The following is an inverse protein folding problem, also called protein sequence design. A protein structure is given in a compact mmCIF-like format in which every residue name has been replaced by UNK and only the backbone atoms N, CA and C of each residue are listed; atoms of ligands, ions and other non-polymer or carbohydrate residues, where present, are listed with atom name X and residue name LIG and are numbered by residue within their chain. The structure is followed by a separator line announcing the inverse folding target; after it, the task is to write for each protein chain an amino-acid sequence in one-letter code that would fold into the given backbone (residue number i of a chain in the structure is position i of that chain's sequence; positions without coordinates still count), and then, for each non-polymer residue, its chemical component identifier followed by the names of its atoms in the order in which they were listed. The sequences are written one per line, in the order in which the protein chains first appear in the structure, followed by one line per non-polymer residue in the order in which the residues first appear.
data_IF_843444922305
#
_entry.id   IF_843444922305
#
_cell.length_a   1.000
_cell.length_b   1.000
_cell.length_c   1.000
_cell.angle_alpha   90.00
_cell.angle_beta   90.00
_cell.angle_gamma   90.00
#
_symmetry.space_group_name_H-M   'P 1'
#
loop_
_entity.id
_entity.type
_entity.pdbx_description
1 polymer ?
#
# COMPACT_ATOMS: atom_id res chain seq x y z
N UNK A 1 -60.09 -22.73 -14.33
CA UNK A 1 -58.61 -22.32 -14.54
C UNK A 1 -58.30 -22.33 -15.21
N UNK A 2 -58.68 -23.06 -16.90
CA UNK A 2 -57.88 -22.44 -18.33
C UNK A 2 -58.10 -21.57 -18.79
N UNK A 3 -58.78 -20.23 -18.53
CA UNK A 3 -58.93 -18.95 -19.01
C UNK A 3 -57.67 -18.27 -18.27
N UNK A 4 -57.57 -18.77 -17.15
CA UNK A 4 -56.32 -17.59 -15.95
C UNK A 4 -55.04 -17.77 -16.65
N UNK A 5 -54.72 -19.05 -16.73
CA UNK A 5 -53.87 -19.74 -17.63
C UNK A 5 -53.12 -19.12 -18.71
N UNK A 6 -54.25 -19.20 -19.85
CA UNK A 6 -53.96 -18.46 -21.40
C UNK A 6 -53.70 -17.05 -21.31
N UNK A 7 -54.41 -16.38 -20.10
CA UNK A 7 -54.41 -15.13 -19.72
C UNK A 7 -52.97 -14.76 -19.14
N UNK A 8 -52.43 -15.86 -18.54
CA UNK A 8 -51.15 -15.53 -17.65
C UNK A 8 -49.89 -16.08 -19.09
N UNK A 9 -50.01 -16.45 -19.41
CA UNK A 9 -49.29 -17.22 -20.36
C UNK A 9 -49.05 -15.56 -21.76
N UNK A 10 -50.21 -15.05 -22.00
CA UNK A 10 -50.46 -13.62 -22.79
C UNK A 10 -49.54 -12.58 -21.94
N UNK A 11 -49.75 -12.61 -20.99
CA UNK A 11 -49.16 -11.36 -20.14
C UNK A 11 -47.32 -12.12 -19.81
N UNK A 12 -47.19 -12.88 -20.34
CA UNK A 12 -45.78 -13.07 -20.43
C UNK A 12 -44.93 -13.14 -21.53
N UNK A 13 -46.20 -13.68 -22.58
CA UNK A 13 -45.28 -12.98 -24.09
C UNK A 13 -45.26 -12.07 -24.38
N UNK A 14 -46.56 -10.47 -23.94
CA UNK A 14 -46.09 -9.53 -23.83
C UNK A 14 -44.41 -8.65 -23.47
N UNK A 15 -44.46 -9.37 -22.26
CA UNK A 15 -43.32 -9.08 -21.68
C UNK A 15 -42.00 -9.12 -22.07
N UNK A 16 -41.85 -10.40 -23.09
CA UNK A 16 -40.48 -10.28 -23.64
C UNK A 16 -40.88 -9.59 -24.92
N UNK A 17 -41.69 -9.06 -25.62
CA UNK A 17 -41.60 -8.46 -26.74
C UNK A 17 -40.87 -6.93 -26.28
N UNK A 18 -41.11 -6.31 -25.13
CA UNK A 18 -40.59 -4.72 -24.73
C UNK A 18 -39.05 -4.79 -24.67
N UNK A 19 -37.83 -5.90 -24.53
CA UNK A 19 -36.72 -5.23 -24.85
C UNK A 19 -36.59 -5.57 -26.21
N UNK A 20 -37.07 -5.85 -27.16
CA UNK A 20 -36.95 -5.04 -28.74
C UNK A 20 -36.91 -3.86 -29.12
N UNK A 21 -37.70 -3.22 -28.77
CA UNK A 21 -38.14 -1.68 -28.39
C UNK A 21 -37.24 -0.58 -28.54
N UNK A 22 -36.52 -1.09 -27.57
CA UNK A 22 -35.27 -0.25 -26.87
C UNK A 22 -33.95 -0.07 -28.09
N UNK A 23 -33.72 -1.34 -28.88
CA UNK A 23 -32.77 -1.38 -29.45
C UNK A 23 -32.76 -0.62 -31.06
N UNK A 24 -33.00 0.66 -30.72
CA UNK A 24 -32.62 1.70 -32.39
C UNK A 24 -31.66 1.58 -32.28
N UNK A 25 -30.31 0.99 -33.32
CA UNK A 25 -29.41 1.23 -33.77
C UNK A 25 -29.15 2.80 -33.64
N UNK A 26 -28.80 3.37 -32.99
CA UNK A 26 -28.22 4.94 -32.98
C UNK A 26 -27.18 4.85 -33.73
N UNK A 27 -27.58 4.90 -35.05
CA UNK A 27 -26.55 5.68 -35.78
C UNK A 27 -25.66 6.72 -35.04
N UNK A 28 -24.46 7.44 -34.23
CA UNK A 28 -24.36 8.09 -33.62
C UNK A 28 -24.36 9.83 -34.86
N UNK A 29 -24.47 10.90 -34.78
CA UNK A 29 -24.50 11.46 -35.84
C UNK A 29 -23.19 11.25 -36.50
N UNK A 30 -22.28 11.53 -37.65
CA UNK A 30 -21.09 11.63 -37.86
C UNK A 30 -20.60 13.62 -37.55
N UNK A 31 -20.03 13.38 -36.09
CA UNK A 31 -19.30 14.28 -35.45
C UNK A 31 -17.73 14.26 -35.89
N UNK A 32 -17.55 15.33 -36.59
CA UNK A 32 -15.84 15.95 -37.18
C UNK A 32 -15.27 15.43 -35.82
N UNK A 33 -14.33 15.05 -36.30
CA UNK A 33 -13.01 14.99 -35.23
C UNK A 33 -12.79 15.97 -33.63
N UNK A 34 -12.35 16.69 -34.58
CA UNK A 34 -11.96 18.42 -33.87
C UNK A 34 -13.34 18.81 -33.03
N UNK A 35 -14.54 18.55 -33.48
CA UNK A 35 -15.85 18.82 -32.30
C UNK A 35 -15.59 17.40 -31.56
N UNK A 36 -15.57 16.22 -31.31
CA UNK A 36 -15.30 15.06 -30.64
C UNK A 36 -14.19 15.45 -29.60
N UNK A 37 -13.35 15.67 -30.13
CA UNK A 37 -11.93 16.24 -29.33
C UNK A 37 -12.02 17.37 -28.20
N UNK A 38 -12.75 18.44 -28.92
CA UNK A 38 -13.42 20.13 -28.18
C UNK A 38 -14.39 19.28 -27.12
N UNK A 39 -15.22 18.26 -27.59
CA UNK A 39 -16.18 18.23 -26.32
C UNK A 39 -15.34 17.33 -25.42
N UNK A 40 -14.28 16.27 -25.95
CA UNK A 40 -14.21 15.69 -24.92
C UNK A 40 -13.01 16.40 -23.73
N UNK A 41 -12.31 17.25 -24.25
CA UNK A 41 -11.73 18.56 -23.17
C UNK A 41 -12.62 19.10 -22.52
N UNK A 42 -13.64 19.49 -22.96
CA UNK A 42 -15.06 20.11 -22.15
C UNK A 42 -15.07 19.49 -21.17
N UNK A 43 -15.35 18.03 -21.25
CA UNK A 43 -15.75 17.16 -20.30
C UNK A 43 -14.74 17.18 -19.48
N UNK A 44 -13.27 16.94 -19.52
CA UNK A 44 -12.09 16.78 -18.90
C UNK A 44 -12.29 18.02 -17.33
N UNK A 45 -12.35 18.80 -18.21
CA UNK A 45 -12.28 20.58 -17.67
C UNK A 45 -13.73 20.89 -17.09
N UNK A 46 -14.65 20.24 -16.92
CA UNK A 46 -15.75 20.08 -15.98
C UNK A 46 -15.78 18.94 -14.99
N UNK A 47 -14.45 18.18 -15.05
CA UNK A 47 -14.21 16.70 -14.20
C UNK A 47 -15.28 15.87 -14.41
N UNK A 48 -16.17 15.74 -15.83
CA UNK A 48 -17.30 14.82 -15.95
C UNK A 48 -16.05 13.77 -16.95
N UNK A 49 -15.30 12.88 -15.79
CA UNK A 49 -14.37 11.89 -16.66
C UNK A 49 -15.13 10.38 -17.35
N UNK A 50 -16.21 10.58 -17.04
CA UNK A 50 -17.08 9.15 -17.59
C UNK A 50 -17.62 9.92 -19.09
N UNK A 51 -18.03 11.30 -19.32
CA UNK A 51 -18.36 11.82 -20.77
C UNK A 51 -17.27 11.66 -21.46
N UNK A 52 -16.08 12.23 -20.57
CA UNK A 52 -14.83 12.34 -21.52
C UNK A 52 -14.03 11.14 -22.14
N UNK A 53 -14.27 10.00 -21.04
CA UNK A 53 -13.95 8.20 -21.42
C UNK A 53 -14.90 8.07 -22.61
N UNK A 54 -16.16 8.29 -23.16
CA UNK A 54 -17.18 8.17 -23.82
C UNK A 54 -16.65 8.89 -25.19
N UNK A 55 -16.03 9.63 -25.26
CA UNK A 55 -16.21 10.78 -26.14
C UNK A 55 -14.63 10.63 -27.02
N UNK A 56 -13.80 10.21 -25.84
CA UNK A 56 -11.98 10.01 -26.29
C UNK A 56 -12.35 8.58 -26.95
N UNK A 57 -12.59 7.54 -27.06
CA UNK A 57 -13.48 6.15 -26.74
C UNK A 57 -14.32 6.24 -28.33
N UNK A 58 -15.03 7.15 -28.46
CA UNK A 58 -15.67 7.37 -29.42
C UNK A 58 -14.49 8.02 -31.02
N UNK A 59 -13.79 9.06 -30.37
CA UNK A 59 -12.57 9.56 -31.43
C UNK A 59 -11.79 8.35 -31.94
N UNK A 60 -11.74 7.57 -30.92
CA UNK A 60 -9.83 6.56 -31.29
C UNK A 60 -10.74 5.26 -32.32
N UNK A 61 -12.25 5.29 -31.88
CA UNK A 61 -12.67 4.16 -32.67
C UNK A 61 -13.13 4.57 -33.91
N UNK A 62 -13.57 6.27 -33.99
CA UNK A 62 -13.69 6.62 -35.85
C UNK A 62 -12.42 7.28 -36.50
N UNK A 63 -11.77 7.77 -35.55
CA UNK A 63 -10.68 8.49 -36.50
C UNK A 63 -9.16 7.95 -35.58
N UNK A 64 -8.84 6.79 -35.47
CA UNK A 64 -7.41 5.94 -34.89
C UNK A 64 -6.30 6.73 -35.69
N UNK A 65 -6.10 7.53 -36.46
CA UNK A 65 -5.21 7.80 -37.02
C UNK A 65 -5.25 9.56 -37.50
N UNK A 66 -6.43 9.96 -37.02
CA UNK A 66 -6.87 11.53 -37.01
C UNK A 66 -5.63 12.45 -36.47
N UNK A 67 -5.81 13.70 -36.83
CA UNK A 67 -5.39 14.74 -36.28
C UNK A 67 -4.62 15.11 -34.78
N UNK A 68 -5.71 14.38 -33.98
CA UNK A 68 -5.99 14.31 -32.14
C UNK A 68 -5.39 12.89 -31.88
N UNK A 69 -5.71 12.02 -32.76
CA UNK A 69 -5.55 10.72 -32.03
C UNK A 69 -4.91 10.30 -31.14
N UNK A 70 -3.58 10.56 -31.15
CA UNK A 70 -2.15 10.67 -30.51
C UNK A 70 -2.88 11.26 -29.02
N UNK A 71 -2.59 12.55 -29.02
CA UNK A 71 -3.25 13.23 -28.29
C UNK A 71 -4.41 13.08 -27.14
N UNK A 72 -5.42 12.31 -27.84
CA UNK A 72 -6.73 11.71 -27.41
C UNK A 72 -6.39 10.64 -26.52
N UNK A 73 -5.80 9.55 -27.09
CA UNK A 73 -5.08 7.86 -26.46
C UNK A 73 -4.71 8.68 -25.07
N UNK A 74 -3.32 9.74 -25.30
CA UNK A 74 -2.78 10.15 -23.70
C UNK A 74 -3.74 10.89 -22.67
N UNK A 75 -4.98 11.70 -23.22
CA UNK A 75 -5.67 11.80 -22.32
C UNK A 75 -7.14 11.30 -21.58
N UNK A 76 -7.22 9.58 -22.77
CA UNK A 76 -8.19 8.65 -22.23
C UNK A 76 -7.76 8.12 -21.21
N UNK A 77 -5.73 7.87 -21.07
CA UNK A 77 -5.27 7.12 -19.84
C UNK A 77 -5.93 8.36 -18.49
N UNK A 78 -5.74 9.49 -18.86
CA UNK A 78 -5.74 10.09 -17.68
C UNK A 78 -7.12 10.40 -17.32
N UNK A 79 -8.01 10.26 -18.11
CA UNK A 79 -9.55 9.81 -18.20
C UNK A 79 -9.80 8.83 -17.02
N UNK A 80 -9.30 7.82 -17.51
CA UNK A 80 -9.42 6.91 -16.37
C UNK A 80 -9.08 6.64 -15.40
N UNK A 81 -7.71 6.99 -15.38
CA UNK A 81 -7.41 7.52 -14.29
C UNK A 81 -7.80 8.23 -13.08
N UNK A 82 -8.86 9.25 -13.53
CA UNK A 82 -9.64 10.02 -12.92
C UNK A 82 -10.34 9.69 -12.68
N UNK A 83 -11.25 8.56 -13.44
CA UNK A 83 -12.38 8.55 -13.69
C UNK A 83 -12.52 6.88 -12.40
N UNK A 84 -11.05 6.13 -11.49
CA UNK A 84 -11.20 5.51 -10.70
C UNK A 84 -11.43 4.39 -11.50
N UNK A 85 -10.49 4.03 -12.62
CA UNK A 85 -10.81 3.17 -13.73
C UNK A 85 -9.60 2.37 -13.68
N UNK A 86 -8.57 1.83 -12.75
CA UNK A 86 -7.12 1.42 -12.68
C UNK A 86 -6.94 0.74 -14.35
N UNK A 87 -7.70 -0.49 -13.92
CA UNK A 87 -7.25 -1.39 -15.43
C UNK A 87 -7.61 -0.89 -16.72
N UNK A 88 -8.47 0.17 -17.10
CA UNK A 88 -8.61 0.26 -18.10
C UNK A 88 -7.78 1.92 -18.49
N UNK A 89 -7.00 2.18 -16.95
CA UNK A 89 -5.85 3.52 -17.32
C UNK A 89 -4.59 2.84 -17.76
N UNK A 90 -4.13 1.55 -17.49
CA UNK A 90 -3.13 0.53 -17.27
C UNK A 90 -3.03 0.28 -18.85
N UNK A 91 -3.89 -0.42 -18.96
CA UNK A 91 -4.29 -1.08 -20.43
C UNK A 91 -3.70 0.05 -21.54
N UNK A 92 -4.80 0.94 -21.50
CA UNK A 92 -4.26 2.26 -22.15
C UNK A 92 -3.23 3.00 -22.03
N UNK A 93 -2.08 3.18 -21.14
CA UNK A 93 -1.24 3.47 -21.27
C UNK A 93 -0.49 2.04 -21.78
N UNK A 94 -0.55 1.11 -21.47
CA UNK A 94 0.16 0.35 -22.27
C UNK A 94 0.34 0.16 -23.98
N UNK A 95 -1.00 0.54 -24.29
CA UNK A 95 -1.12 0.56 -25.77
C UNK A 95 -0.71 1.34 -26.43
N UNK A 96 -0.67 2.59 -25.50
CA UNK A 96 -0.32 4.04 -26.29
C UNK A 96 1.42 3.80 -26.45
N UNK A 97 2.12 3.10 -24.98
CA UNK A 97 3.52 2.83 -24.96
C UNK A 97 3.94 2.15 -25.73
N UNK A 98 3.18 0.90 -26.59
CA UNK A 98 3.68 0.36 -27.36
C UNK A 98 3.20 0.59 -28.85
N UNK A 99 2.52 1.60 -29.36
CA UNK A 99 2.27 2.03 -30.23
C UNK A 99 2.61 3.54 -30.74
N UNK A 100 2.94 4.50 -29.86
CA UNK A 100 3.88 5.48 -30.03
C UNK A 100 5.22 5.51 -29.19
N UNK A 101 6.30 4.56 -29.05
CA UNK A 101 7.55 4.86 -28.68
C UNK A 101 8.08 5.75 -28.24
N UNK A 102 8.17 6.62 -29.64
CA UNK A 102 8.79 7.75 -29.66
C UNK A 102 8.13 9.70 -29.63
N UNK A 103 6.51 8.84 -29.23
CA UNK A 103 5.97 10.64 -29.07
C UNK A 103 6.90 11.08 -27.95
N UNK A 104 6.67 12.52 -27.94
CA UNK A 104 7.20 13.34 -26.97
C UNK A 104 6.59 13.17 -25.57
N UNK A 105 5.46 12.83 -25.03
CA UNK A 105 5.32 12.83 -23.51
C UNK A 105 4.63 11.59 -23.40
N UNK A 106 5.92 10.68 -23.63
CA UNK A 106 5.39 9.16 -23.33
C UNK A 106 5.70 8.85 -21.88
N UNK A 107 6.52 9.64 -21.50
CA UNK A 107 7.48 9.77 -20.12
C UNK A 107 5.83 10.04 -19.87
N UNK A 108 5.01 10.52 -19.97
CA UNK A 108 3.81 11.01 -18.70
C UNK A 108 2.95 9.98 -18.87
N UNK A 109 2.83 9.04 -20.43
CA UNK A 109 2.11 8.02 -20.35
C UNK A 109 2.91 6.69 -19.16
N UNK A 110 3.97 6.84 -19.12
CA UNK A 110 4.66 5.56 -17.97
C UNK A 110 4.12 6.04 -16.80
N UNK A 111 4.52 7.57 -16.30
CA UNK A 111 3.92 7.84 -15.21
C UNK A 111 2.68 7.73 -14.63
N UNK A 112 1.81 7.68 -15.13
CA UNK A 112 0.21 7.75 -15.48
C UNK A 112 0.30 6.12 -15.22
N UNK A 113 0.59 5.12 -15.89
CA UNK A 113 0.81 3.59 -15.44
C UNK A 113 1.09 3.72 -13.99
N UNK A 114 2.46 3.79 -14.14
CA UNK A 114 3.00 3.53 -12.22
C UNK A 114 1.86 4.31 -11.29
N UNK A 115 1.55 5.84 -11.88
CA UNK A 115 0.22 6.49 -10.44
C UNK A 115 -0.84 5.67 -10.41
N UNK A 116 -1.29 5.05 -12.07
CA UNK A 116 -2.66 4.42 -11.52
C UNK A 116 -2.42 3.36 -10.57
N UNK A 117 -1.53 2.24 -10.75
CA UNK A 117 -1.39 1.29 -9.51
C UNK A 117 -0.37 2.05 -8.25
N UNK A 118 -0.28 3.16 -8.12
CA UNK A 118 -0.03 3.47 -6.95
C UNK A 118 -1.64 4.17 -6.64
N UNK A 119 -1.84 4.40 -6.98
CA UNK A 119 -3.71 4.97 -6.12
C UNK A 119 -4.00 3.69 -6.50
N UNK A 120 -4.86 2.61 -7.09
CA UNK A 120 -5.64 1.73 -6.76
C UNK A 120 -5.47 1.21 -5.36
N UNK A 121 -4.06 1.22 -4.47
CA UNK A 121 -3.96 0.32 -3.21
C UNK A 121 -4.65 2.04 -2.07
N UNK A 122 -4.45 2.86 -2.42
CA UNK A 122 -5.18 4.13 -1.55
C UNK A 122 -6.63 3.99 -1.90
N UNK A 123 -7.15 3.10 -1.12
CA UNK A 123 -8.62 2.99 -1.53
C UNK A 123 -8.88 4.01 -0.15
N UNK A 124 -10.11 4.95 -0.54
CA UNK A 124 -10.55 6.13 0.33
C UNK A 124 -11.19 5.54 1.28
N UNK A 125 -10.93 4.66 2.11
CA UNK A 125 -11.46 3.55 3.47
C UNK A 125 -9.99 4.39 4.49
N UNK A 126 -8.61 4.35 3.58
CA UNK A 126 -7.36 4.31 4.42
C UNK A 126 -7.61 5.84 4.85
N UNK A 127 -7.92 6.74 4.63
CA UNK A 127 -8.20 7.89 4.94
C UNK A 127 -8.85 7.89 6.55
N UNK A 128 -9.73 7.20 6.41
CA UNK A 128 -10.71 7.27 7.75
C UNK A 128 -10.77 6.32 8.60
N UNK A 129 -10.10 4.94 8.40
CA UNK A 129 -9.77 3.75 9.06
C UNK A 129 -8.41 3.48 9.16
N UNK A 130 -7.58 3.01 10.58
CA UNK A 130 -6.30 3.00 10.35
C UNK A 130 -6.17 1.46 10.20
N UNK A 131 -5.88 1.53 9.01
CA UNK A 131 -5.65 -0.04 8.17
C UNK A 131 -4.45 0.02 7.97
N UNK A 132 -3.60 -0.96 8.27
CA UNK A 132 -2.22 -1.05 7.88
C UNK A 132 -2.22 -1.70 6.46
N UNK A 133 -1.74 -1.10 5.57
CA UNK A 133 -2.17 -1.05 3.72
C UNK A 133 -0.92 -2.33 3.33
N UNK A 134 0.29 -2.16 4.12
CA UNK A 134 1.30 -3.18 4.13
C UNK A 134 0.91 -4.88 4.70
N UNK A 135 -0.09 -5.08 4.62
CA UNK A 135 -0.56 -6.28 5.34
C UNK A 135 -1.39 -7.29 4.10
N UNK A 136 -1.76 -6.17 3.16
CA UNK A 136 -2.05 -6.70 2.03
C UNK A 136 -1.70 -7.34 1.37
N UNK A 137 -1.86 -7.59 -0.11
CA UNK A 137 -1.27 -8.34 -0.97
C UNK A 137 -0.69 -6.92 -1.59
N UNK A 138 0.73 -6.85 -2.13
CA UNK A 138 1.43 -5.88 -2.16
C UNK A 138 1.57 -5.35 -3.93
N UNK A 139 0.98 -6.26 -4.57
CA UNK A 139 0.86 -6.70 -6.32
C UNK A 139 0.84 -5.24 -7.46
N UNK A 140 -0.12 -4.21 -6.58
CA UNK A 140 -0.34 -2.84 -7.25
C UNK A 140 0.77 -1.97 -7.08
N UNK A 141 1.71 -2.53 -5.93
CA UNK A 141 2.95 -1.93 -5.40
C UNK A 141 3.98 -1.97 -6.12
N UNK A 142 4.51 -3.30 -6.43
CA UNK A 142 5.30 -4.03 -7.29
C UNK A 142 4.79 -3.30 -8.70
N UNK A 143 3.84 -3.09 -9.18
CA UNK A 143 3.16 -2.65 -10.55
C UNK A 143 3.78 -1.76 -10.53
N UNK A 144 3.37 -0.72 -9.62
CA UNK A 144 3.93 0.95 -9.75
C UNK A 144 5.34 0.75 -9.38
N UNK A 145 6.31 0.56 -8.78
CA UNK A 145 7.59 0.80 -8.28
C UNK A 145 8.48 -0.22 -10.02
N UNK A 146 7.50 -0.90 -10.32
CA UNK A 146 8.34 -1.39 -11.93
C UNK A 146 8.19 -0.48 -13.02
N UNK A 147 6.47 0.45 -12.91
CA UNK A 147 6.66 1.21 -13.66
C UNK A 147 7.41 2.93 -13.80
N UNK A 148 7.57 3.09 -12.36
CA UNK A 148 8.31 4.36 -12.21
C UNK A 148 9.35 4.00 -11.90
N UNK A 149 10.05 2.80 -11.90
CA UNK A 149 11.56 2.32 -12.13
C UNK A 149 11.84 2.26 -13.51
N UNK A 150 11.37 1.93 -14.43
CA UNK A 150 11.06 2.42 -16.23
C UNK A 150 10.95 3.28 -16.38
N UNK A 151 10.56 4.90 -15.84
CA UNK A 151 9.99 5.67 -16.26
C UNK A 151 11.22 6.29 -16.24
N UNK A 152 11.93 6.44 -14.89
CA UNK A 152 13.32 6.93 -14.44
C UNK A 152 14.73 6.38 -15.26
N UNK A 153 14.62 5.28 -15.63
CA UNK A 153 15.49 4.41 -16.39
C UNK A 153 15.76 4.61 -17.59
N UNK A 154 14.68 5.22 -18.37
CA UNK A 154 14.37 5.63 -19.20
C UNK A 154 14.23 6.87 -19.69
N UNK A 155 13.99 7.80 -18.91
CA UNK A 155 13.38 9.34 -18.58
C UNK A 155 13.40 10.10 -17.69
N UNK A 156 15.52 10.20 -17.14
CA UNK A 156 15.44 10.16 -16.16
C UNK A 156 15.15 12.16 -16.41
N UNK A 157 15.52 12.84 -17.16
CA UNK A 157 15.06 14.03 -17.26
C UNK A 157 13.69 14.21 -17.68
N UNK A 158 12.82 13.55 -17.52
CA UNK A 158 11.03 14.24 -17.57
C UNK A 158 10.82 14.86 -16.44
N UNK A 159 9.95 15.68 -16.51
CA UNK A 159 9.03 16.47 -15.29
C UNK A 159 8.63 15.80 -14.28
N UNK A 160 8.23 14.23 -14.25
CA UNK A 160 7.62 13.80 -13.59
C UNK A 160 8.69 12.98 -12.70
N UNK A 161 10.01 12.54 -13.29
CA UNK A 161 10.92 12.20 -12.40
C UNK A 161 11.00 11.96 -10.79
N UNK A 162 10.98 13.71 -10.62
CA UNK A 162 11.31 14.02 -9.23
C UNK A 162 10.07 13.69 -8.41
N UNK A 163 8.97 13.78 -8.77
CA UNK A 163 7.27 12.98 -8.55
C UNK A 163 7.65 11.31 -8.22
N UNK A 164 8.10 10.79 -8.88
CA UNK A 164 8.07 9.09 -9.45
C UNK A 164 9.37 8.93 -8.67
N UNK A 165 10.41 9.75 -7.88
CA UNK A 165 11.57 8.70 -7.51
C UNK A 165 11.17 9.24 -5.87
N UNK A 166 9.99 10.27 -5.37
CA UNK A 166 9.31 10.02 -4.08
C UNK A 166 8.32 9.34 -4.03
N UNK A 167 7.85 8.67 -4.96
CA UNK A 167 7.01 7.82 -4.85
C UNK A 167 7.61 5.99 -4.99
N UNK A 168 8.37 5.79 -5.68
CA UNK A 168 9.22 4.77 -5.49
C UNK A 168 10.17 4.51 -4.27
N UNK A 169 10.32 5.55 -3.21
CA UNK A 169 11.03 5.63 -2.11
C UNK A 169 9.81 4.99 -1.04
N UNK A 170 8.51 5.85 -1.10
CA UNK A 170 7.93 5.00 -0.15
C UNK A 170 7.15 3.77 -0.93
N UNK A 171 7.30 3.40 -2.02
CA UNK A 171 7.36 1.98 -2.04
C UNK A 171 7.66 0.90 -1.81
N UNK A 172 8.69 1.16 -2.02
CA UNK A 172 9.94 0.55 -1.25
C UNK A 172 9.87 0.33 -0.06
N UNK A 173 9.67 1.31 1.24
CA UNK A 173 9.41 0.94 2.65
C UNK A 173 7.86 0.16 2.69
N UNK A 174 7.10 0.54 1.80
CA UNK A 174 5.97 -0.39 1.96
C UNK A 174 6.17 -1.50 1.83
N UNK A 175 6.74 -1.94 0.61
CA UNK A 175 7.11 -3.45 -0.03
C UNK A 175 8.40 -3.60 1.26
N UNK A 176 8.66 -3.64 2.22
CA UNK A 176 10.15 -3.79 3.17
C UNK A 176 9.26 -3.88 4.14
N UNK A 177 8.35 -3.23 4.99
CA UNK A 177 7.51 -3.55 6.43
C UNK A 177 6.64 -4.88 5.32
N UNK A 178 5.76 -4.86 4.30
CA UNK A 178 4.94 -6.28 4.18
C UNK A 178 6.21 -7.44 4.48
N UNK A 179 7.39 -7.17 3.80
CA UNK A 179 8.26 -8.49 4.20
C UNK A 179 8.14 -8.57 5.82
N UNK A 180 8.49 -7.51 6.20
CA UNK A 180 8.49 -7.87 7.97
C UNK A 180 7.55 -8.48 8.62
N UNK A 181 5.98 -7.83 7.85
CA UNK A 181 4.96 -8.56 8.73
C UNK A 181 4.61 -10.08 8.15
N UNK A 182 5.35 -10.24 6.90
CA UNK A 182 5.48 -12.08 6.27
C UNK A 182 6.40 -12.58 7.38
N UNK A 183 7.77 -11.93 7.97
CA UNK A 183 8.61 -13.12 8.42
C UNK A 183 8.30 -12.68 9.53
N UNK A 184 7.33 -12.12 10.60
CA UNK A 184 6.86 -12.13 11.78
C UNK A 184 5.71 -12.63 11.67
N UNK A 185 5.00 -13.06 10.83
CA UNK A 185 3.87 -14.61 10.81
C UNK A 185 4.68 -15.58 10.61
N UNK A 186 5.82 -15.82 10.14
CA UNK A 186 6.69 -17.31 10.04
C UNK A 186 7.16 -17.51 11.48
N UNK A 187 8.00 -15.95 12.25
CA UNK A 187 8.43 -16.37 13.53
C UNK A 187 7.65 -16.62 14.37
N UNK A 188 6.05 -16.34 14.32
CA UNK A 188 5.13 -16.61 15.11
C UNK A 188 4.80 -18.56 15.10
N UNK A 189 4.83 -19.06 14.06
CA UNK A 189 4.69 -20.17 13.56
C UNK A 189 6.02 -20.95 13.88
N UNK A 190 7.19 -20.40 14.16
CA UNK A 190 8.25 -21.19 14.44
C UNK A 190 8.59 -21.49 13.29
N UNK A 191 8.33 -21.33 11.72
CA UNK A 191 9.10 -21.71 10.45
C UNK A 191 9.89 -20.71 10.31
N UNK A 192 11.19 -20.78 11.34
CA UNK A 192 12.64 -20.06 11.50
C UNK A 192 13.08 -19.93 9.93
N UNK A 193 12.73 -20.90 9.30
CA UNK A 193 13.99 -20.98 7.65
C UNK A 193 13.32 -19.68 7.00
N UNK A 194 11.69 -19.72 6.84
CA UNK A 194 11.02 -18.91 6.05
C UNK A 194 11.11 -17.72 6.23
N UNK A 195 11.27 -17.01 8.04
CA UNK A 195 11.33 -16.04 8.47
C UNK A 195 12.53 -15.52 8.27
N UNK A 196 13.66 -16.41 8.25
CA UNK A 196 14.90 -15.67 8.02
C UNK A 196 14.88 -15.51 6.26
N UNK A 197 14.47 -16.31 5.20
CA UNK A 197 14.50 -15.88 4.24
C UNK A 197 13.78 -14.37 3.82
N UNK A 198 12.80 -14.05 4.57
CA UNK A 198 12.14 -12.89 4.43
C UNK A 198 13.15 -11.76 4.71
N UNK A 199 13.56 -11.99 6.01
CA UNK A 199 14.64 -10.59 6.42
C UNK A 199 15.79 -10.52 5.74
N UNK A 200 16.45 -11.66 5.17
CA UNK A 200 17.38 -11.62 3.89
C UNK A 200 17.17 -11.12 2.50
N UNK A 201 16.15 -11.12 2.37
CA UNK A 201 15.26 -10.57 0.90
C UNK A 201 15.27 -9.01 1.29
N UNK A 202 14.33 -8.91 2.44
CA UNK A 202 15.25 -7.10 3.05
C UNK A 202 15.93 -6.71 2.57
N UNK A 203 17.22 -7.12 3.30
CA UNK A 203 18.41 -6.88 3.46
C UNK A 203 19.23 -6.60 2.26
N UNK A 204 18.91 -7.72 1.34
CA UNK A 204 19.60 -7.76 -0.59
C UNK A 204 19.01 -6.78 -0.95
N UNK A 205 17.33 -6.66 -1.55
CA UNK A 205 17.01 -6.15 -2.17
C UNK A 205 16.14 -4.83 -1.46
N UNK A 206 16.05 -4.23 -0.44
CA UNK A 206 15.34 -3.34 0.10
C UNK A 206 16.12 -2.94 1.01
N UNK A 207 17.52 -2.48 0.82
CA UNK A 207 17.70 -1.41 1.53
C UNK A 207 17.51 0.18 1.60
N UNK A 208 18.03 0.58 2.97
CA UNK A 208 17.80 2.11 3.23
C UNK A 208 16.44 2.41 4.02
N UNK A 209 15.62 1.19 3.93
CA UNK A 209 14.65 1.19 4.40
C UNK A 209 14.46 1.70 5.74
N UNK A 210 13.00 1.97 6.58
CA UNK A 210 13.39 1.86 7.79
C UNK A 210 13.21 0.23 8.33
N UNK A 211 12.52 -0.79 7.82
CA UNK A 211 12.28 -1.88 8.20
C UNK A 211 13.98 -3.18 8.07
N UNK A 212 14.98 -2.55 7.54
CA UNK A 212 16.33 -3.20 7.40
C UNK A 212 16.48 -3.56 8.99
N UNK A 213 16.49 -2.62 10.24
CA UNK A 213 16.94 -3.13 11.24
C UNK A 213 15.95 -4.38 11.94
N UNK A 214 14.97 -3.90 11.77
CA UNK A 214 13.65 -5.68 11.64
C UNK A 214 13.92 -6.92 11.04
N UNK A 215 14.64 -6.35 9.84
CA UNK A 215 14.77 -7.98 9.46
C UNK A 215 15.85 -8.10 9.95
N UNK A 216 16.88 -7.47 10.10
CA UNK A 216 18.29 -8.77 10.55
C UNK A 216 17.95 -8.73 11.90
N UNK A 217 17.54 -8.18 13.04
CA UNK A 217 16.54 -8.93 13.97
C UNK A 217 16.08 -10.21 14.06
N UNK A 218 15.03 -10.03 12.83
CA UNK A 218 14.92 -11.41 12.51
C UNK A 218 15.36 -12.06 12.30
N UNK A 219 16.20 -12.02 11.57
CA UNK A 219 17.63 -12.96 10.78
C UNK A 219 17.93 -13.21 12.29
N UNK A 220 18.64 -12.18 12.92
CA UNK A 220 19.47 -12.77 14.13
C UNK A 220 18.35 -13.69 15.06
N UNK A 221 17.58 -13.78 15.31
CA UNK A 221 16.86 -14.79 16.03
C UNK A 221 16.41 -16.28 15.76
N UNK A 222 15.34 -15.90 14.07
CA UNK A 222 15.60 -16.77 13.29
C UNK A 222 16.89 -18.10 13.01
N UNK A 223 17.86 -17.33 12.84
CA UNK A 223 19.22 -18.49 13.10
C UNK A 223 19.74 -18.86 14.05
N UNK A 224 19.64 -17.98 15.18
CA UNK A 224 19.55 -18.99 16.53
C UNK A 224 18.84 -20.03 16.92
N UNK A 225 17.58 -19.57 16.81
CA UNK A 225 16.57 -21.08 16.65
C UNK A 225 16.53 -22.52 15.58
N UNK A 226 17.58 -21.71 14.40
CA UNK A 226 17.92 -22.92 13.62
C UNK A 226 19.51 -23.21 14.15
N UNK A 227 20.37 -22.68 15.30
CA UNK A 227 21.71 -23.18 15.76
C UNK A 227 22.31 -23.34 14.68
N UNK A 228 22.39 -21.71 13.67
CA UNK A 228 23.26 -20.97 12.76
C UNK A 228 23.93 -19.98 13.66
N UNK A 229 24.47 -20.20 14.85
CA UNK A 229 25.65 -19.19 15.38
C UNK A 229 25.97 -18.42 15.09
N UNK A 230 26.81 -19.01 13.80
CA UNK A 230 27.63 -17.74 13.12
C UNK A 230 26.51 -17.08 12.36
N UNK A 231 26.17 -17.33 11.34
CA UNK A 231 24.74 -16.35 10.72
C UNK A 231 23.97 -15.11 11.71
N UNK A 232 24.20 -16.20 12.77
CA UNK A 232 22.88 -14.83 13.98
C UNK A 232 23.89 -14.02 14.27
N UNK A 233 25.01 -14.39 14.50
CA UNK A 233 25.76 -13.70 15.18
C UNK A 233 26.32 -12.19 13.64
N UNK A 234 26.67 -12.71 13.03
CA UNK A 234 26.74 -11.70 12.11
C UNK A 234 25.78 -10.58 11.46
N UNK A 235 24.45 -11.46 11.42
CA UNK A 235 23.61 -10.46 11.52
C UNK A 235 23.34 -9.61 12.61
N UNK A 236 23.75 -9.98 14.22
CA UNK A 236 23.38 -8.76 15.29
C UNK A 236 24.48 -8.10 15.05
N UNK A 237 25.63 -8.32 14.75
CA UNK A 237 26.90 -7.37 14.56
C UNK A 237 26.96 -6.27 13.50
N UNK A 238 25.89 -6.37 12.31
CA UNK A 238 25.46 -5.50 11.33
C UNK A 238 24.53 -4.89 11.89
N UNK A 239 23.66 -5.23 12.92
CA UNK A 239 22.88 -4.49 13.22
C UNK A 239 22.92 -3.80 14.55
N UNK A 240 23.67 -4.08 15.38
CA UNK A 240 24.13 -3.39 16.08
C UNK A 240 25.65 -2.24 15.82
N UNK A 241 26.04 -2.40 14.52
CA UNK A 241 26.91 -1.17 13.90
C UNK A 241 26.11 0.02 13.24
N UNK A 242 25.17 -0.79 12.72
CA UNK A 242 24.52 0.13 11.77
C UNK A 242 22.92 1.07 12.62
N UNK A 243 22.83 0.30 13.46
CA UNK A 243 21.41 0.84 14.54
C UNK A 243 21.80 0.61 15.66
N UNK A 244 22.76 1.05 16.14
CA UNK A 244 23.12 0.90 18.00
C UNK A 244 21.74 1.34 19.06
N UNK A 245 21.08 2.42 18.37
CA UNK A 245 19.42 2.43 19.11
C UNK A 245 18.58 1.68 19.03
N UNK A 246 18.87 0.66 17.90
CA UNK A 246 17.72 -0.58 17.63
C UNK A 246 17.61 -1.04 18.80
N UNK A 247 16.23 -1.25 19.61
CA UNK A 247 16.04 -1.89 20.70
C UNK A 247 15.59 -3.29 20.47
N UNK A 248 16.02 -4.53 20.47
CA UNK A 248 15.71 -6.06 19.79
C UNK A 248 14.74 -5.94 20.40
N UNK A 249 13.57 -6.54 20.34
CA UNK A 249 12.13 -7.16 20.60
C UNK A 249 12.15 -8.60 20.99
N UNK A 250 12.24 -9.42 21.68
CA UNK A 250 12.33 -10.89 21.30
C UNK A 250 10.93 -11.21 20.40
N UNK A 251 10.81 -11.77 19.72
CA UNK A 251 9.33 -12.30 18.72
C UNK A 251 8.93 -13.83 19.76
N UNK A 252 9.46 -14.37 20.64
CA UNK A 252 8.68 -15.07 21.49
C UNK A 252 7.55 -14.66 22.02
N UNK A 253 6.77 -15.11 21.98
CA UNK A 253 5.60 -14.91 21.93
C UNK A 253 5.36 -15.59 23.88
N UNK A 254 5.18 -14.44 24.98
CA UNK A 254 4.64 -14.68 26.22
C UNK A 254 3.78 -16.07 26.06
N UNK A 255 3.66 -17.01 27.02
CA UNK A 255 2.63 -17.84 26.65
C UNK A 255 1.08 -17.49 26.82
N UNK A 256 -0.02 -17.35 26.02
CA UNK A 256 -0.74 -16.95 26.33
C UNK A 256 -1.61 -17.48 27.63
N UNK A 257 -1.94 -16.29 28.34
CA UNK A 257 -2.52 -16.63 30.23
C UNK A 257 -3.90 -17.57 29.73
N UNK A 258 -4.38 -18.14 30.52
CA UNK A 258 -5.65 -18.93 30.53
C UNK A 258 -6.94 -17.51 30.54
N UNK A 259 -6.67 -16.93 30.73
CA UNK A 259 -7.26 -15.26 30.78
C UNK A 259 -7.31 -15.02 29.62
N UNK A 260 -6.44 -14.78 28.86
CA UNK A 260 -5.94 -14.06 27.18
C UNK A 260 -6.73 -15.44 26.51
N UNK A 261 -7.08 -16.91 26.74
CA UNK A 261 -7.10 -17.95 26.01
C UNK A 261 -8.65 -17.77 25.47
N UNK A 262 -9.16 -17.33 27.31
CA UNK A 262 -10.58 -17.40 27.40
C UNK A 262 -11.50 -15.70 27.18
N UNK A 263 -10.44 -14.98 27.19
CA UNK A 263 -11.44 -13.63 26.64
C UNK A 263 -10.61 -13.04 24.98
N UNK A 264 -10.33 -14.13 24.62
CA UNK A 264 -10.12 -14.29 22.90
C UNK A 264 -9.34 -13.06 22.86
N UNK A 265 -7.94 -12.58 23.14
CA UNK A 265 -7.14 -11.71 23.69
C UNK A 265 -8.00 -10.45 23.77
N UNK A 266 -8.90 -10.27 24.24
CA UNK A 266 -10.02 -9.13 24.90
C UNK A 266 -9.48 -8.31 26.38
N UNK A 267 -8.69 -9.11 27.29
CA UNK A 267 -8.11 -8.80 28.46
C UNK A 267 -6.69 -9.76 28.50
N UNK A 268 -5.97 -8.74 28.58
CA UNK A 268 -4.49 -9.12 28.85
C UNK A 268 -3.21 -9.01 27.65
N UNK A 269 -3.17 -7.52 28.06
CA UNK A 269 -1.90 -7.31 27.20
C UNK A 269 -0.72 -7.64 26.79
N UNK A 270 -0.98 -8.64 25.78
CA UNK A 270 0.51 -9.13 25.12
C UNK A 270 0.10 -8.25 23.79
N UNK A 271 0.55 -7.00 23.53
CA UNK A 271 0.77 -6.20 22.63
C UNK A 271 0.50 -7.22 21.52
N UNK A 272 0.60 -7.39 20.45
CA UNK A 272 0.86 -8.49 19.02
C UNK A 272 2.45 -7.80 18.83
N UNK A 273 3.01 -8.68 18.74
CA UNK A 273 4.44 -8.74 18.06
C UNK A 273 4.36 -7.26 16.37
N UNK A 274 4.00 -6.22 16.69
CA UNK A 274 3.90 -5.26 15.31
C UNK A 274 5.54 -5.32 15.25
N UNK A 275 5.78 -5.68 13.70
CA UNK A 275 7.04 -4.56 13.41
C UNK A 275 7.43 -3.20 14.46
N UNK A 276 8.91 -3.06 14.29
CA UNK A 276 9.22 -2.02 15.09
C UNK A 276 8.78 -0.77 13.72
N UNK A 277 7.93 -0.40 13.27
CA UNK A 277 8.04 0.97 12.68
C UNK A 277 8.59 1.84 13.44
N UNK A 278 9.35 2.73 12.60
CA UNK A 278 10.05 3.96 13.35
C UNK A 278 9.01 4.61 13.63
N UNK A 279 8.73 4.73 14.97
CA UNK A 279 7.67 4.89 15.83
C UNK A 279 7.34 6.71 15.23
N UNK A 280 6.10 6.50 14.74
CA UNK A 280 6.14 8.53 14.30
C UNK A 280 6.69 9.22 14.97
N UNK A 281 7.42 10.38 14.55
CA UNK A 281 8.12 11.59 15.53
C UNK A 281 6.83 12.09 16.32
N UNK A 282 5.50 12.07 16.40
CA UNK A 282 4.66 12.54 17.54
C UNK A 282 4.25 11.00 18.66
N UNK A 283 4.46 10.20 18.08
CA UNK A 283 4.21 9.14 19.17
C UNK A 283 5.59 8.46 20.04
N UNK A 284 6.50 8.90 19.53
CA UNK A 284 8.02 9.02 20.15
C UNK A 284 7.50 10.11 20.89
N UNK A 285 7.52 11.53 21.04
CA UNK A 285 7.11 12.09 21.77
C UNK A 285 5.95 11.70 23.05
N UNK A 286 4.92 10.99 22.41
CA UNK A 286 3.90 10.35 23.59
C UNK A 286 4.59 9.52 24.73
N UNK A 287 5.41 8.51 24.31
CA UNK A 287 5.89 7.77 24.50
C UNK A 287 7.11 8.27 25.23
N UNK A 288 7.82 9.36 25.04
CA UNK A 288 8.42 9.96 26.14
C UNK A 288 7.75 10.85 26.92
N UNK A 289 6.93 11.37 26.87
CA UNK A 289 6.01 11.86 27.82
C UNK A 289 5.78 11.21 29.09
N UNK A 290 4.70 10.12 28.53
CA UNK A 290 4.23 9.01 29.56
C UNK A 290 5.41 8.36 30.35
N UNK A 291 6.63 8.38 29.58
CA UNK A 291 7.91 7.67 30.64
C UNK A 291 8.33 8.67 31.75
N UNK A 292 8.63 9.99 31.63
CA UNK A 292 8.36 11.28 32.33
C UNK A 292 7.01 11.04 33.46
N UNK A 293 5.90 11.23 32.99
CA UNK A 293 4.73 11.17 33.54
C UNK A 293 5.55 9.90 34.49
N UNK A 294 5.50 8.76 33.77
CA UNK A 294 5.42 7.70 35.15
C UNK A 294 6.99 7.50 36.22
N UNK A 295 7.55 8.64 35.60
CA UNK A 295 9.06 8.46 36.43
C UNK A 295 8.77 9.68 37.26
N UNK A 296 7.82 10.48 37.37
CA UNK A 296 7.37 12.08 38.19
C UNK A 296 6.27 10.93 39.28
N UNK A 297 5.79 9.74 38.42
CA UNK A 297 4.76 9.47 39.80
C UNK A 297 5.29 8.91 40.67
N UNK A 298 6.47 7.88 40.20
CA UNK A 298 7.40 7.09 40.80
C UNK A 298 8.31 7.62 41.84
N UNK A 299 8.78 9.20 41.42
CA UNK A 299 9.15 10.21 42.03
C UNK A 299 8.69 10.47 43.48
N UNK A 300 7.23 10.77 42.94
CA UNK A 300 5.98 11.32 43.69
C UNK A 300 5.65 9.96 44.82
N UNK A 301 5.68 8.63 44.93
CA UNK A 301 5.86 7.76 45.42
C UNK A 301 6.61 7.50 46.49
N UNK A 302 7.69 7.65 46.15
CA UNK A 302 9.01 8.23 47.17
C UNK A 302 8.44 8.75 48.95
N UNK A 303 8.60 7.90 49.90
CA UNK A 303 8.59 8.05 51.29
C UNK A 303 9.38 9.91 51.29
N UNK A 304 8.79 10.31 52.34
CA UNK A 304 9.54 12.19 52.82
C UNK A 304 10.79 11.68 53.43
N UNK A 305 10.87 10.59 53.84
CA UNK A 305 12.31 10.06 54.65
C UNK A 305 13.58 10.20 53.45
N UNK A 306 13.13 9.30 52.46
CA UNK A 306 13.83 8.76 50.91
C UNK A 306 14.53 10.27 50.62
N UNK A 307 13.23 11.05 50.32
CA UNK A 307 13.53 12.54 49.60
C UNK A 307 14.92 13.10 50.18
N UNK A 308 14.57 13.32 51.64
CA UNK A 308 15.65 14.20 52.80
C UNK A 308 17.16 13.59 52.50
N UNK A 309 16.94 12.29 52.75
CA UNK A 309 18.39 11.55 52.39
C UNK A 309 18.97 11.11 50.97
N UNK A 310 18.15 11.47 50.14
CA UNK A 310 18.83 11.15 48.76
C UNK A 310 18.72 9.48 48.26
N UNK A 311 17.77 8.98 48.76
CA UNK A 311 18.04 7.15 49.21
C UNK A 311 19.44 6.73 49.47
N UNK A 312 19.85 7.66 50.49
CA UNK A 312 21.29 7.28 50.71
C UNK A 312 21.26 6.17 52.01
N UNK A 313 19.90 5.15 52.63
CA UNK A 313 19.99 4.43 53.54
C UNK A 313 18.77 3.30 53.40
N UNK A 314 18.54 3.35 51.61
CA UNK A 314 17.10 2.63 50.89
C UNK A 314 17.79 1.12 51.24
N UNK A 315 18.55 0.80 51.54
CA UNK A 315 19.77 -0.50 51.36
C UNK A 315 19.51 -1.68 52.33
N UNK A 316 18.99 -1.70 53.43
CA UNK A 316 18.92 -2.37 54.65
C UNK A 316 18.37 -3.38 54.86
N UNK A 317 16.96 -3.41 54.02
CA UNK A 317 16.06 -4.84 54.22
C UNK A 317 15.43 -5.67 53.17
N UNK A 318 16.49 -5.72 52.52
CA UNK A 318 16.76 -7.28 51.38
C UNK A 318 17.65 -7.79 51.53
N UNK A 319 17.80 -8.31 52.91
CA UNK A 319 18.60 -9.91 53.83
C UNK A 319 17.78 -10.26 54.76
N UNK A 320 16.40 -10.61 54.39
CA UNK A 320 16.21 -11.75 55.54
C UNK A 320 15.23 -13.13 54.36
#
# INVERSE_FOLDING_TARGET
MRPLKILATLALFSLLSACSWFGGDKVAPDVPEQQLYDEALSALEADNYGLAVEKLQLLEARYPFGRYSEQAQLELIYAYFRNYEPESARAAADRFIRLHPNHDNIDYAYYLKGLTAFEEDRSFFEKYLPIDVSQRDPGAALESFESFSTLLNRYPQSEYAPDAQKRMQYLKNRLATHEIHVASYYMRRQAWVAAANRGRYVVENLQETPAVPDALAIMAEAYTELNMHDLAKNALEVLQLNYPEYQIRPFKQDSATLMQAASFGLFGGAEPAEPARPTPAADRLRAEAQDRADAEEQANKRSLFSRMTFGVFDDEDAAE
#
